data_IF_180347674544
#
_entry.id   IF_180347674544
#
_cell.length_a   1.000
_cell.length_b   1.000
_cell.length_c   1.000
_cell.angle_alpha   90.00
_cell.angle_beta   90.00
_cell.angle_gamma   90.00
#
_symmetry.space_group_name_H-M   'P 1'
#
loop_
_entity.id
_entity.type
_entity.pdbx_description
1 polymer ?
#
# COMPACT_ATOMS: atom_id res chain seq x y z
N UNK A 1 1.85 0.70 3.48
CA UNK A 1 0.81 1.75 4.01
C UNK A 1 -0.22 2.58 3.21
N UNK A 2 -0.74 2.96 3.92
CA UNK A 2 -2.46 3.65 3.47
C UNK A 2 -2.78 4.54 4.10
N UNK A 3 -3.38 5.70 4.36
CA UNK A 3 -3.72 6.68 4.71
C UNK A 3 -5.32 7.38 4.33
N UNK A 4 -6.01 7.48 4.74
CA UNK A 4 -7.19 8.26 4.37
C UNK A 4 -7.73 9.29 4.97
N UNK A 5 -8.09 10.43 4.67
CA UNK A 5 -8.61 11.37 5.51
C UNK A 5 -10.49 11.25 5.51
N UNK A 6 -11.26 11.43 6.64
CA UNK A 6 -12.58 10.54 6.83
C UNK A 6 -13.73 11.71 6.05
N UNK A 7 -13.02 13.07 6.31
CA UNK A 7 -13.69 14.60 5.65
C UNK A 7 -13.45 14.85 4.29
N UNK A 8 -12.47 14.69 3.62
CA UNK A 8 -12.26 14.81 2.43
C UNK A 8 -11.79 13.46 1.20
N UNK A 9 -12.01 12.47 1.84
CA UNK A 9 -11.28 11.68 0.99
C UNK A 9 -10.30 11.56 0.44
N UNK A 10 -9.28 12.09 1.64
CA UNK A 10 -7.81 12.58 0.10
C UNK A 10 -7.17 11.29 0.81
N UNK A 11 -6.55 10.81 -0.09
CA UNK A 11 -5.52 9.35 0.27
C UNK A 11 -4.08 9.39 0.25
N UNK A 12 -3.29 9.02 1.32
CA UNK A 12 -1.82 8.67 0.63
C UNK A 12 -1.58 7.39 0.95
N UNK A 13 -0.19 7.14 -0.47
CA UNK A 13 -0.07 5.88 -0.04
C UNK A 13 1.69 5.77 0.15
N UNK A 14 2.29 4.95 0.49
CA UNK A 14 3.75 4.58 0.90
C UNK A 14 4.17 2.90 1.33
N UNK A 15 5.05 2.85 0.21
CA UNK A 15 4.93 1.73 0.15
C UNK A 15 6.13 1.00 1.82
N UNK A 16 6.49 0.08 1.70
CA UNK A 16 7.04 0.10 3.30
C UNK A 16 7.77 -1.50 3.31
N UNK A 17 8.77 -1.38 3.49
CA UNK A 17 9.38 -3.17 3.35
C UNK A 17 9.13 -4.04 4.79
N UNK A 18 9.24 -3.48 6.05
CA UNK A 18 9.02 -4.26 7.26
C UNK A 18 7.95 -3.52 7.64
N UNK A 19 7.19 -4.41 8.56
CA UNK A 19 6.21 -4.25 9.57
C UNK A 19 6.66 -4.01 10.80
N UNK A 20 8.00 -3.42 11.63
CA UNK A 20 8.54 -3.09 12.52
C UNK A 20 7.63 -1.33 12.76
N UNK A 21 7.80 -1.64 14.05
CA UNK A 21 6.82 -0.35 14.57
C UNK A 21 7.74 0.66 14.16
N UNK A 22 9.20 1.17 14.06
CA UNK A 22 9.69 2.05 13.41
C UNK A 22 9.43 2.84 11.94
N UNK A 23 9.27 1.85 11.20
CA UNK A 23 9.42 1.52 9.90
C UNK A 23 8.27 2.14 9.36
N UNK A 24 6.98 1.68 10.54
CA UNK A 24 5.63 2.18 10.16
C UNK A 24 5.50 3.30 10.79
N UNK A 25 6.18 3.85 11.49
CA UNK A 25 6.21 4.91 12.43
C UNK A 25 6.67 6.30 11.25
N UNK A 26 8.07 5.91 11.32
CA UNK A 26 8.53 6.86 9.95
C UNK A 26 7.80 7.28 8.87
N UNK A 27 7.08 6.04 8.09
CA UNK A 27 6.59 6.17 7.13
C UNK A 27 5.00 7.06 7.34
N UNK A 28 4.83 7.16 8.29
CA UNK A 28 3.25 7.16 9.02
C UNK A 28 3.93 9.23 8.96
N UNK A 29 4.99 9.48 9.79
CA UNK A 29 5.45 10.63 10.20
C UNK A 29 5.68 11.83 8.53
N UNK A 30 5.91 10.91 7.43
CA UNK A 30 5.99 11.12 6.75
C UNK A 30 5.09 11.35 5.36
N UNK A 31 3.88 10.81 5.87
CA UNK A 31 2.65 10.46 5.19
C UNK A 31 1.95 11.94 5.75
N UNK A 32 2.30 12.30 6.94
CA UNK A 32 1.52 12.96 7.50
C UNK A 32 1.78 14.83 7.15
N UNK A 33 2.88 14.70 6.61
CA UNK A 33 3.76 15.88 6.16
C UNK A 33 3.61 16.34 5.16
N UNK A 34 3.29 15.02 4.29
CA UNK A 34 2.64 14.79 3.05
C UNK A 34 0.58 15.65 2.34
N UNK A 35 0.25 15.61 3.96
CA UNK A 35 -1.22 15.97 3.97
C UNK A 35 -1.23 17.78 3.37
N UNK A 36 -2.51 17.83 2.85
CA UNK A 36 -2.61 19.39 2.89
C UNK A 36 -3.23 20.42 4.13
N UNK A 37 -2.90 19.18 4.93
CA UNK A 37 -3.72 20.19 6.41
C UNK A 37 -2.82 19.05 7.58
N UNK A 38 -2.86 19.55 9.07
CA UNK A 38 -2.42 18.94 9.92
C UNK A 38 -3.61 18.13 10.54
N UNK A 39 -3.38 16.97 10.60
CA UNK A 39 -3.72 15.56 11.33
C UNK A 39 -4.31 16.00 13.02
N UNK A 40 -5.35 15.62 13.20
CA UNK A 40 -6.15 15.69 14.58
C UNK A 40 -6.16 14.78 15.63
N UNK A 41 -6.19 13.34 14.47
CA UNK A 41 -6.42 11.94 14.98
C UNK A 41 -5.78 11.03 13.91
N UNK A 42 -5.55 10.12 14.81
CA UNK A 42 -4.98 8.69 14.46
C UNK A 42 -5.92 7.68 14.57
N UNK A 43 -6.59 6.92 13.36
CA UNK A 43 -7.51 5.61 13.63
C UNK A 43 -6.88 4.30 13.08
N UNK A 44 -5.90 3.83 13.52
CA UNK A 44 -5.73 2.33 13.19
C UNK A 44 -6.23 1.42 13.68
N UNK A 45 -5.85 0.24 12.84
CA UNK A 45 -6.50 -0.87 13.08
C UNK A 45 -5.53 -1.46 14.25
N UNK A 46 -6.48 -2.87 14.91
CA UNK A 46 -5.53 -3.45 16.12
C UNK A 46 -4.15 -4.31 15.82
N UNK A 47 -3.47 -3.95 14.83
CA UNK A 47 -2.23 -4.38 13.80
C UNK A 47 -0.95 -4.15 15.35
N UNK A 48 -0.40 -5.04 15.74
CA UNK A 48 0.61 -4.61 16.50
C UNK A 48 1.88 -3.53 16.61
N UNK A 49 1.99 -3.49 14.66
CA UNK A 49 2.52 -2.24 14.18
C UNK A 49 1.99 -0.92 13.88
N UNK A 50 0.87 -1.24 14.86
CA UNK A 50 0.43 0.11 15.28
C UNK A 50 0.17 0.33 16.77
N UNK A 51 -0.27 -0.54 17.31
CA UNK A 51 -0.67 -0.73 18.80
C UNK A 51 0.76 -0.48 19.43
N UNK A 52 1.85 0.33 19.59
CA UNK A 52 2.73 -0.21 20.48
C UNK A 52 3.24 1.78 20.89
N UNK A 53 3.70 1.69 21.52
CA UNK A 53 4.46 2.96 22.62
C UNK A 53 5.19 3.57 21.89
N UNK A 54 5.51 3.24 20.76
CA UNK A 54 6.99 4.11 19.97
C UNK A 54 5.85 5.18 18.99
N UNK A 55 4.47 5.16 18.75
CA UNK A 55 3.49 5.33 17.60
C UNK A 55 2.45 6.04 18.85
N UNK A 56 2.22 5.53 19.79
CA UNK A 56 1.58 6.39 20.80
C UNK A 56 2.14 7.17 21.51
N UNK A 57 3.76 7.20 21.43
CA UNK A 57 4.24 8.57 22.29
C UNK A 57 4.32 9.65 21.44
N UNK A 58 4.75 9.43 20.26
CA UNK A 58 4.75 10.70 19.13
C UNK A 58 3.64 10.90 18.71
N UNK A 59 2.16 10.27 18.84
CA UNK A 59 1.07 10.85 18.68
C UNK A 59 0.70 12.20 20.23
N UNK A 60 1.05 11.65 21.61
CA UNK A 60 0.87 12.48 22.78
C UNK A 60 1.44 13.61 22.68
N UNK A 61 3.11 13.70 21.86
CA UNK A 61 4.00 14.67 21.48
C UNK A 61 3.55 15.87 20.41
N UNK A 62 3.16 14.74 19.45
CA UNK A 62 2.04 15.83 18.13
C UNK A 62 0.94 16.09 18.35
N UNK A 63 0.51 15.87 20.29
CA UNK A 63 -0.77 16.67 20.03
C UNK A 63 -1.90 16.04 19.67
N UNK A 64 -1.56 14.86 18.86
CA UNK A 64 -2.88 13.88 17.95
C UNK A 64 -3.65 13.20 19.13
N UNK A 65 -4.80 12.97 18.51
CA UNK A 65 -5.67 12.01 19.38
C UNK A 65 -5.51 10.62 18.76
N UNK A 66 -5.45 9.79 19.61
CA UNK A 66 -5.38 8.12 19.36
C UNK A 66 -6.66 7.18 19.86
N UNK A 67 -6.76 7.20 18.72
CA UNK A 67 -8.05 6.08 18.76
C UNK A 67 -7.95 4.34 18.33
N UNK A 68 -8.52 3.69 18.29
CA UNK A 68 -8.79 2.06 17.72
C UNK A 68 -10.11 1.69 17.58
N UNK A 69 -10.16 0.68 16.69
CA UNK A 69 -11.18 0.02 15.94
C UNK A 69 -11.22 -1.01 17.17
N UNK A 70 -13.23 -1.12 17.69
CA UNK A 70 -13.26 -1.91 18.86
C UNK A 70 -12.66 -3.41 18.62
N UNK A 71 -12.78 -4.21 19.43
CA UNK A 71 -12.64 -5.98 18.54
C UNK A 71 -13.46 -6.35 18.30
N UNK A 72 -13.31 -7.12 17.14
CA UNK A 72 -14.45 -8.28 16.07
C UNK A 72 -15.15 -7.21 15.57
N UNK A 73 -15.04 -5.66 14.98
CA UNK A 73 -16.24 -4.82 14.54
C UNK A 73 -15.38 -4.48 12.88
N UNK A 74 -16.21 -5.22 12.03
CA UNK A 74 -15.64 -5.25 10.65
C UNK A 74 -15.79 -3.85 9.77
N UNK A 75 -16.65 -2.83 10.22
CA UNK A 75 -16.94 -1.65 9.88
C UNK A 75 -15.82 -0.61 10.55
N UNK A 76 -15.09 -0.83 11.69
CA UNK A 76 -14.38 0.26 12.49
C UNK A 76 -13.35 1.04 11.33
N UNK A 77 -12.59 0.23 10.38
CA UNK A 77 -11.79 0.75 9.28
C UNK A 77 -12.23 0.47 7.88
N UNK A 78 -13.80 0.78 7.18
CA UNK A 78 -13.97 0.66 6.17
C UNK A 78 -13.34 1.52 5.41
N UNK A 79 -13.62 2.90 5.32
CA UNK A 79 -12.80 4.00 4.83
C UNK A 79 -11.86 3.59 4.56
N UNK A 80 -10.35 2.56 5.16
CA UNK A 80 -9.30 2.69 4.30
C UNK A 80 -8.82 1.40 3.76
N UNK A 81 -10.20 0.91 3.92
CA UNK A 81 -10.30 -1.17 3.77
C UNK A 81 -10.68 -0.49 1.58
N UNK A 82 -12.20 0.47 1.40
CA UNK A 82 -12.10 0.84 0.55
C UNK A 82 -11.42 1.16 -0.65
N UNK A 83 -10.18 2.30 -0.01
CA UNK A 83 -9.10 2.93 -0.38
C UNK A 83 -8.40 1.89 -1.02
N UNK A 84 -7.50 0.87 0.07
CA UNK A 84 -6.99 -0.76 -0.11
C UNK A 84 -7.30 -1.65 -1.42
N UNK A 85 -8.61 -1.82 -1.38
CA UNK A 85 -9.24 -2.12 -2.61
C UNK A 85 -8.93 -1.50 -3.67
N UNK A 86 -9.02 0.09 -3.86
CA UNK A 86 -9.25 0.50 -5.12
C UNK A 86 -7.94 1.03 -5.73
N UNK A 87 -6.90 1.58 -4.48
CA UNK A 87 -5.58 2.24 -4.62
C UNK A 87 -4.93 1.30 -4.65
N UNK A 88 -4.85 0.35 -3.72
CA UNK A 88 -3.60 -0.70 -3.59
C UNK A 88 -4.39 -2.09 -4.94
N UNK A 89 -5.00 -2.58 -3.99
CA UNK A 89 -5.00 -4.05 -5.02
C UNK A 89 -5.53 -3.72 -6.66
N UNK A 90 -6.32 -3.06 -6.46
CA UNK A 90 -6.73 -2.76 -8.01
C UNK A 90 -5.36 -2.18 -9.02
N UNK A 91 -4.71 -1.90 -8.37
CA UNK A 91 -3.29 -0.65 -8.94
C UNK A 91 -2.08 -1.58 -9.26
N UNK A 92 -2.08 -2.76 -8.02
CA UNK A 92 -0.45 -3.65 -7.68
C UNK A 92 -1.08 -4.98 -7.72
N UNK A 93 -2.60 -5.44 -7.34
CA UNK A 93 -2.69 -7.12 -7.21
C UNK A 93 -2.20 -7.60 -6.16
N UNK A 94 -1.74 -8.86 -6.12
CA UNK A 94 -1.51 -9.58 -4.50
C UNK A 94 -0.47 -10.06 -4.74
N UNK A 95 0.74 -9.88 -5.35
CA UNK A 95 1.54 -9.71 -5.87
C UNK A 95 2.76 -10.01 -4.63
N UNK A 96 3.68 -10.67 -3.95
CA UNK A 96 4.89 -10.09 -3.26
C UNK A 96 5.79 -9.64 -3.68
N UNK A 97 6.16 -8.53 -3.09
CA UNK A 97 7.09 -7.57 -3.36
C UNK A 97 8.01 -6.74 -1.51
N UNK A 98 9.19 -8.08 -2.64
CA UNK A 98 10.38 -7.98 -1.12
C UNK A 98 12.00 -7.92 -1.42
N UNK A 99 11.66 -7.07 -2.66
CA UNK A 99 12.91 -6.16 -3.28
C UNK A 99 13.33 -5.01 -3.17
N UNK A 100 14.35 -4.45 -2.93
CA UNK A 100 14.26 -3.18 -2.87
C UNK A 100 13.87 -2.20 -3.98
N UNK A 101 14.16 -2.93 -5.16
CA UNK A 101 14.07 -1.84 -6.21
C UNK A 101 12.09 -2.05 -6.85
N UNK A 102 11.27 -3.21 -6.55
CA UNK A 102 9.78 -3.29 -6.51
C UNK A 102 9.97 -2.02 -5.38
N UNK A 103 9.71 -1.87 -4.21
CA UNK A 103 9.65 -0.84 -3.10
C UNK A 103 9.98 0.29 -3.64
N UNK A 104 10.82 1.00 -4.35
CA UNK A 104 11.11 2.37 -4.75
C UNK A 104 10.39 2.52 -6.12
N UNK A 105 10.01 1.43 -7.01
CA UNK A 105 9.06 1.48 -8.21
C UNK A 105 7.67 1.64 -7.45
N UNK A 106 7.42 1.12 -6.75
CA UNK A 106 6.06 0.91 -5.83
C UNK A 106 5.87 3.03 -4.94
N UNK A 107 6.77 2.87 -5.00
CA UNK A 107 6.94 4.68 -4.22
C UNK A 107 6.70 5.84 -5.19
N UNK A 108 7.53 5.52 -6.09
CA UNK A 108 6.77 6.64 -7.66
C UNK A 108 5.54 6.40 -7.53
N UNK A 109 5.00 4.65 -8.11
CA UNK A 109 4.06 4.37 -8.39
C UNK A 109 2.84 5.14 -7.58
N UNK A 110 2.69 5.03 -6.47
CA UNK A 110 2.01 5.84 -4.88
C UNK A 110 1.86 7.27 -5.16
N UNK A 111 3.26 7.78 -5.29
CA UNK A 111 3.74 9.68 -5.99
C UNK A 111 2.54 9.83 -6.99
N UNK A 112 2.32 9.13 -8.23
CA UNK A 112 2.13 9.52 -9.31
C UNK A 112 0.47 9.48 -9.09
N UNK A 113 0.25 8.46 -8.41
CA UNK A 113 -1.47 7.61 -7.87
C UNK A 113 -2.06 8.43 -7.14
N UNK A 114 -0.97 9.34 -6.17
CA UNK A 114 -2.05 10.07 -5.24
C UNK A 114 -2.25 11.67 -5.60
N UNK A 115 -1.38 11.75 -6.95
CA UNK A 115 -2.00 13.20 -7.69
C UNK A 115 -3.18 12.77 -8.36
N UNK A 116 -3.31 11.52 -9.26
CA UNK A 116 -4.46 11.30 -9.97
C UNK A 116 -6.04 11.19 -9.28
N UNK A 117 -5.78 10.38 -8.28
CA UNK A 117 -6.75 10.20 -7.72
C UNK A 117 -7.52 11.39 -6.51
N UNK A 118 -6.94 12.09 -5.85
CA UNK A 118 -6.68 12.95 -5.49
C UNK A 118 -7.58 14.50 -5.61
N UNK A 119 -6.90 14.82 -6.99
CA UNK A 119 -7.34 15.91 -8.32
C UNK A 119 -8.14 15.93 -9.12
N UNK A 120 -7.86 14.41 -9.62
CA UNK A 120 -9.22 13.72 -10.83
C UNK A 120 -10.38 12.64 -10.70
N UNK A 121 -10.25 11.72 -9.58
CA UNK A 121 -10.74 10.91 -9.00
C UNK A 121 -12.08 11.85 -8.17
N UNK A 122 -13.57 11.64 -8.66
CA UNK A 122 -14.58 12.13 -7.40
C UNK A 122 -14.74 10.84 -6.64
N UNK A 123 -15.06 11.11 -5.30
CA UNK A 123 -15.84 10.82 -4.59
C UNK A 123 -17.29 11.04 -4.65
N UNK A 124 -18.00 10.19 -4.06
CA UNK A 124 -19.34 10.12 -3.53
C UNK A 124 -19.29 9.82 -2.12
N UNK A 125 -19.67 11.19 -1.69
CA UNK A 125 -19.98 10.56 0.16
C UNK A 125 -21.55 9.87 0.33
N UNK A 126 -21.61 8.88 1.52
CA UNK A 126 -22.73 8.35 1.55
C UNK A 126 -23.78 9.62 2.49
N UNK A 127 -24.63 10.18 2.70
CA UNK A 127 -25.29 11.10 3.37
C UNK A 127 -26.14 10.69 4.59
N UNK A 128 -26.77 9.47 4.30
CA UNK A 128 -27.89 9.18 4.69
C UNK A 128 -28.20 7.81 4.45
N UNK A 129 -28.20 6.81 5.55
CA UNK A 129 -29.17 5.42 5.18
C UNK A 129 -30.36 5.00 6.14
N UNK A 130 -31.26 4.96 5.26
CA UNK A 130 -32.93 5.16 5.66
C UNK A 130 -33.30 3.70 5.48
N UNK A 131 -34.22 3.30 6.43
CA UNK A 131 -35.01 2.14 6.20
C UNK A 131 -36.30 2.70 6.08
N UNK A 132 -36.94 1.93 4.52
CA UNK A 132 -38.21 2.82 4.30
C UNK A 132 -39.13 1.69 3.59
N UNK A 133 -40.17 1.08 4.47
CA UNK A 133 -40.95 -0.04 3.93
C UNK A 133 -40.15 -1.53 4.00
N UNK A 134 -38.98 -1.62 5.49
CA UNK A 134 -38.09 -2.87 5.60
C UNK A 134 -36.97 -2.75 4.43
N UNK A 135 -36.73 -1.57 3.21
CA UNK A 135 -35.73 -1.37 2.19
C UNK A 135 -34.87 -0.41 2.49
N UNK A 136 -33.50 -0.76 2.48
CA UNK A 136 -32.39 0.55 3.04
C UNK A 136 -32.11 1.06 1.41
N UNK A 137 -32.82 2.47 1.92
CA UNK A 137 -32.54 3.04 0.63
C UNK A 137 -31.24 4.14 0.89
N UNK A 138 -30.35 4.42 0.05
CA UNK A 138 -29.15 5.12 0.38
C UNK A 138 -29.28 6.28 -0.45
N UNK A 139 -28.81 7.55 0.70
CA UNK A 139 -28.94 8.67 -0.43
C UNK A 139 -27.48 9.51 -0.50
N UNK A 140 -26.62 9.58 -1.63
CA UNK A 140 -25.81 10.20 -2.26
C UNK A 140 -25.38 11.29 -1.85
N UNK A 141 -24.29 11.98 -1.65
CA UNK A 141 -23.51 13.35 -1.67
C UNK A 141 -23.28 13.91 -3.46
N UNK A 142 -23.04 15.10 -3.24
CA UNK A 142 -22.38 15.57 -4.73
C UNK A 142 -21.31 15.05 -4.72
N UNK A 143 -21.10 14.49 -5.96
CA UNK A 143 -19.54 14.04 -6.40
C UNK A 143 -18.55 14.99 -6.68
N UNK A 144 -17.52 14.93 -5.84
CA UNK A 144 -16.37 15.97 -5.70
C UNK A 144 -14.82 14.99 -5.54
N UNK A 145 -13.91 15.54 -6.25
CA UNK A 145 -13.07 15.13 -5.79
C UNK A 145 -12.15 15.57 -4.40
N UNK A 146 -11.22 14.64 -3.87
CA UNK A 146 -10.78 14.85 -3.09
C UNK A 146 -10.06 16.48 -2.97
N UNK A 147 -9.69 17.29 -3.76
CA UNK A 147 -8.76 18.61 -4.28
C UNK A 147 -10.23 19.28 -3.79
N UNK A 148 -11.27 19.49 -4.27
CA UNK A 148 -12.16 19.74 -3.96
C UNK A 148 -12.85 20.06 -3.15
N UNK A 149 -13.16 19.04 -2.31
CA UNK A 149 -13.54 18.87 -1.06
C UNK A 149 -12.31 19.87 0.23
N UNK A 150 -10.85 19.93 0.00
CA UNK A 150 -9.65 20.66 0.51
C UNK A 150 -10.43 22.15 0.26
N UNK A 151 -10.44 22.62 -1.27
CA UNK A 151 -10.70 23.53 -1.62
C UNK A 151 -12.37 24.60 -0.91
N UNK A 152 -13.10 23.46 -0.89
CA UNK A 152 -13.94 24.01 0.21
C UNK A 152 -14.02 23.99 1.96
N UNK A 153 -13.13 23.23 2.22
CA UNK A 153 -12.95 22.94 3.59
C UNK A 153 -12.50 24.72 4.43
N UNK A 154 -12.85 25.22 5.06
CA UNK A 154 -12.50 26.31 5.80
C UNK A 154 -11.37 26.00 6.92
N UNK A 155 -10.78 24.42 7.19
CA UNK A 155 -9.98 24.48 7.96
C UNK A 155 -8.30 24.05 7.63
N UNK A 156 -8.16 24.41 6.30
CA UNK A 156 -7.39 24.40 5.27
C UNK A 156 -6.33 25.95 4.83
N UNK A 157 -5.26 26.10 5.29
CA UNK A 157 -5.37 27.51 5.62
C UNK A 157 -5.14 27.51 3.69
N UNK A 158 -5.71 29.07 3.30
CA UNK A 158 -5.29 30.01 1.93
C UNK A 158 -4.16 29.46 1.23
N UNK A 159 -2.70 29.56 1.86
CA UNK A 159 -1.47 29.31 1.45
C UNK A 159 -1.30 27.99 0.44
N UNK A 160 -1.94 27.07 1.73
CA UNK A 160 -1.83 25.69 0.73
C UNK A 160 -3.12 25.43 0.06
N UNK A 161 -4.54 25.83 -0.32
CA UNK A 161 -5.32 25.84 -1.19
C UNK A 161 -4.56 26.51 -2.79
N UNK A 162 -3.62 27.55 -2.65
CA UNK A 162 -2.98 28.02 -3.43
C UNK A 162 -1.85 27.48 -3.88
N UNK A 163 -1.23 26.67 -3.28
CA UNK A 163 0.11 25.54 -3.58
C UNK A 163 -0.79 24.60 -4.50
N UNK A 164 -1.94 23.81 -4.05
CA UNK A 164 -2.55 22.97 -4.28
C UNK A 164 -3.36 23.18 -5.60
N UNK A 165 -3.46 24.27 -6.01
CA UNK A 165 -4.63 25.08 -7.26
C UNK A 165 -2.99 25.32 -8.38
N UNK A 166 -1.82 25.94 -7.70
CA UNK A 166 -0.65 26.20 -8.55
C UNK A 166 -0.31 24.48 -9.26
N UNK A 167 -0.63 23.43 -8.00
CA UNK A 167 -0.14 21.86 -8.66
C UNK A 167 -1.45 21.49 -9.53
N UNK A 168 -2.15 21.85 -8.97
CA UNK A 168 -3.44 21.33 -10.39
C UNK A 168 -3.50 21.94 -11.44
N UNK A 169 -2.81 23.00 -11.63
CA UNK A 169 -2.89 23.78 -13.22
C UNK A 169 -1.58 22.67 -13.93
N UNK A 170 -0.57 22.20 -13.32
CA UNK A 170 0.31 21.59 -13.87
C UNK A 170 0.10 20.24 -13.87
N UNK A 171 -0.70 19.53 -13.50
CA UNK A 171 -1.20 18.15 -14.30
C UNK A 171 -1.97 18.06 -15.32
N UNK A 172 -1.69 17.06 -15.84
CA UNK A 172 -2.14 16.67 -17.46
C UNK A 172 -2.94 15.47 -16.77
N UNK A 173 -3.85 14.85 -16.45
CA UNK A 173 -5.00 13.54 -16.32
C UNK A 173 -4.52 12.58 -17.10
N UNK A 174 -4.40 12.56 -18.62
CA UNK A 174 -4.05 11.45 -19.36
C UNK A 174 -2.33 11.30 -19.29
N UNK A 175 -1.63 12.06 -18.95
CA UNK A 175 -0.25 11.76 -18.95
C UNK A 175 0.23 10.98 -17.41
N UNK A 176 -0.76 11.75 -16.62
CA UNK A 176 -0.81 10.47 -14.84
C UNK A 176 -0.81 9.39 -15.25
N UNK A 177 -1.84 8.84 -16.01
CA UNK A 177 -2.70 7.66 -16.61
C UNK A 177 -1.66 6.79 -17.34
N UNK A 178 -1.09 7.34 -18.59
CA UNK A 178 0.14 6.95 -18.97
C UNK A 178 1.32 6.43 -17.81
N UNK A 179 1.60 7.46 -16.87
CA UNK A 179 3.28 7.17 -16.16
C UNK A 179 2.54 5.68 -15.29
N UNK A 180 1.60 6.14 -15.05
CA UNK A 180 0.55 5.09 -13.86
C UNK A 180 0.85 3.34 -14.44
N UNK A 181 0.30 3.52 -16.06
CA UNK A 181 0.28 2.06 -16.85
C UNK A 181 1.43 1.55 -17.05
N UNK A 182 2.39 2.85 -17.26
CA UNK A 182 4.11 2.73 -17.98
C UNK A 182 4.47 1.66 -16.05
N UNK A 183 4.21 2.42 -14.97
CA UNK A 183 4.96 2.05 -14.00
C UNK A 183 4.48 0.58 -13.56
N UNK A 184 2.99 0.62 -13.86
CA UNK A 184 2.64 -1.02 -13.44
C UNK A 184 3.27 -2.10 -14.15
N UNK A 185 3.73 -1.82 -15.85
CA UNK A 185 4.43 -2.19 -16.75
C UNK A 185 5.31 -2.67 -16.20
N UNK A 186 6.39 -1.95 -15.49
CA UNK A 186 7.77 -2.10 -15.10
C UNK A 186 7.46 -3.14 -13.68
N UNK A 187 6.71 -2.78 -13.11
CA UNK A 187 6.42 -3.58 -11.79
C UNK A 187 6.11 -5.23 -11.58
N UNK A 188 5.75 -5.14 -13.18
CA UNK A 188 4.86 -6.50 -13.87
C UNK A 188 6.22 -7.13 -14.25
N UNK A 189 6.77 -7.04 -14.99
CA UNK A 189 8.42 -7.34 -15.29
C UNK A 189 9.59 -7.43 -14.35
N UNK A 190 9.53 -7.07 -13.39
CA UNK A 190 10.00 -7.24 -12.16
C UNK A 190 9.99 -8.36 -11.70
N UNK A 191 8.56 -8.45 -11.20
CA UNK A 191 8.05 -9.50 -10.77
C UNK A 191 8.06 -11.42 -12.00
N UNK A 192 8.34 -10.77 -13.21
CA UNK A 192 8.17 -12.23 -13.89
C UNK A 192 9.46 -12.29 -13.86
N UNK A 193 10.78 -11.25 -13.92
CA UNK A 193 12.17 -11.88 -13.69
C UNK A 193 12.30 -12.09 -12.78
N UNK A 194 11.73 -12.05 -11.47
CA UNK A 194 11.93 -12.80 -10.35
C UNK A 194 11.48 -14.12 -10.12
N UNK A 195 10.36 -14.10 -10.80
CA UNK A 195 10.20 -15.77 -10.29
C UNK A 195 10.88 -16.71 -11.44
N UNK A 196 11.14 -16.12 -12.75
CA UNK A 196 11.66 -16.98 -13.75
C UNK A 196 13.50 -17.30 -12.66
N UNK A 197 13.98 -16.16 -12.52
CA UNK A 197 15.23 -16.11 -11.67
C UNK A 197 15.16 -17.19 -10.35
N UNK A 198 13.83 -17.06 -9.71
CA UNK A 198 13.53 -18.56 -8.83
C UNK A 198 13.40 -19.80 -9.16
N UNK A 199 12.68 -19.47 -10.11
CA UNK A 199 12.10 -21.02 -10.95
C UNK A 199 14.06 -21.83 -11.32
N UNK A 200 14.68 -21.33 -12.09
CA UNK A 200 16.05 -21.11 -12.43
C UNK A 200 16.71 -22.03 -11.17
N UNK A 201 17.20 -21.23 -10.11
CA UNK A 201 17.88 -21.31 -9.01
C UNK A 201 16.80 -22.89 -8.08
N UNK A 202 15.38 -23.36 -8.43
CA UNK A 202 15.32 -24.31 -8.02
C UNK A 202 15.51 -25.40 -8.88
N UNK A 203 15.77 -25.43 -10.21
CA UNK A 203 16.03 -26.31 -11.32
C UNK A 203 17.41 -26.88 -11.37
N UNK A 204 18.24 -25.61 -11.06
CA UNK A 204 20.34 -26.08 -10.64
C UNK A 204 20.16 -26.80 -9.20
N UNK A 205 19.18 -26.49 -8.07
CA UNK A 205 19.35 -27.06 -6.93
C UNK A 205 18.78 -28.51 -7.12
N UNK A 206 17.81 -28.45 -7.49
CA UNK A 206 17.49 -30.15 -8.16
C UNK A 206 18.09 -30.78 -8.31
N UNK A 207 19.03 -30.16 -9.80
CA UNK A 207 19.92 -31.20 -10.68
C UNK A 207 20.95 -31.14 -9.64
N UNK A 208 21.72 -30.47 -9.04
CA UNK A 208 22.89 -30.16 -7.67
C UNK A 208 23.02 -31.66 -7.26
N UNK A 209 21.20 -31.57 -6.69
CA UNK A 209 21.24 -32.87 -5.59
C UNK A 209 21.08 -33.83 -6.08
N UNK A 210 20.55 -34.15 -7.18
CA UNK A 210 20.21 -35.47 -7.65
C UNK A 210 21.88 -35.80 -8.18
N UNK A 211 22.72 -35.07 -8.78
CA UNK A 211 24.00 -35.57 -8.91
C UNK A 211 24.70 -35.88 -7.64
N UNK A 212 24.57 -35.34 -6.96
CA UNK A 212 25.32 -35.72 -5.38
C UNK A 212 24.71 -37.08 -5.15
N UNK A 213 23.64 -37.49 -4.83
CA UNK A 213 22.93 -38.59 -4.86
C UNK A 213 23.20 -40.00 -5.90
N UNK A 214 23.59 -39.29 -7.35
CA UNK A 214 23.90 -40.37 -8.13
C UNK A 214 25.50 -40.76 -8.09
N UNK A 215 26.03 -39.89 -7.73
CA UNK A 215 27.86 -39.89 -7.09
C UNK A 215 27.74 -40.91 -5.41
N UNK A 216 26.91 -40.48 -4.77
CA UNK A 216 26.73 -41.41 -3.51
C UNK A 216 26.07 -42.83 -3.70
N UNK A 217 25.19 -43.01 -4.79
CA UNK A 217 25.16 -44.34 -5.48
C UNK A 217 26.51 -45.10 -5.49
N UNK A 218 27.07 -44.23 -6.54
CA UNK A 218 27.83 -44.89 -7.50
C UNK A 218 29.00 -45.16 -7.04
N UNK A 219 29.57 -44.24 -5.42
CA UNK A 219 30.99 -44.77 -4.78
C UNK A 219 30.17 -45.73 -3.50
N UNK A 220 28.81 -46.44 -3.45
CA UNK A 220 28.35 -46.92 -2.34
C UNK A 220 28.64 -48.20 -3.03
N UNK A 221 28.52 -48.56 -4.21
CA UNK A 221 28.10 -49.34 -5.18
C UNK A 221 29.98 -50.11 -5.74
N UNK A 222 30.71 -49.04 -5.88
CA UNK A 222 32.39 -49.19 -6.19
C UNK A 222 33.23 -49.93 -5.10
N UNK A 223 32.46 -49.35 -3.05
CA UNK A 223 33.14 -50.02 -1.85
C UNK A 223 32.50 -51.03 -2.05
N UNK A 224 31.23 -51.58 -2.38
CA UNK A 224 30.71 -53.16 -2.30
C UNK A 224 30.91 -54.42 -3.47
N UNK A 225 31.71 -53.67 -4.18
CA UNK A 225 32.31 -54.80 -5.27
C UNK A 225 33.70 -55.49 -4.18
N UNK A 226 33.89 -56.92 -4.07
CA UNK A 226 34.92 -57.71 -3.33
C UNK A 226 36.14 -57.60 -4.44
N UNK A 227 36.89 -57.19 -3.97
CA UNK A 227 38.43 -56.98 -4.60
C UNK A 227 38.94 -58.48 -4.66
N UNK A 228 38.85 -58.96 -6.03
CA UNK A 228 39.52 -60.28 -6.24
C UNK A 228 40.85 -60.21 -6.71
N UNK A 229 41.69 -60.63 -4.79
CA UNK A 229 42.97 -60.92 -5.34
C UNK A 229 43.07 -62.32 -6.25
N UNK A 230 43.83 -62.35 -7.32
CA UNK A 230 44.13 -63.18 -8.03
C UNK A 230 45.42 -63.64 -7.34
#
# INVERSE_FOLDING_TARGET
MSTTDIGSGWWEGKAIFCKQAKDVHQALYELEQSYPFSWREIHPDNGTEFINSVLYNWTTEQGLGFSRSRPYSKNGNCFVEQKNSTHVRKMVGHRRYDTKKELDLLNELYGILVLYKNFFQPIIPLKSKERIDGKLKRVYGESKTPYQHIMASRTVPKKKKQELTKQYRQLNPAKLKRQIEEKQNQLLELVQTKQREQEQAHTMKNELHNSQNLIHVSVAKLIAEPINFR
#
